data_IF_202287069806
#
_entry.id   IF_202287069806
#
_cell.length_a   1.000
_cell.length_b   1.000
_cell.length_c   1.000
_cell.angle_alpha   90.00
_cell.angle_beta   90.00
_cell.angle_gamma   90.00
#
_symmetry.space_group_name_H-M   'P 1'
#
loop_
_entity.id
_entity.type
_entity.pdbx_description
1 polymer ?
#
# COMPACT_ATOMS: atom_id res chain seq x y z
N UNK A 1 17.80 3.72 -23.48
CA UNK A 1 16.51 4.51 -22.64
C UNK A 1 16.01 3.31 -21.71
N UNK A 2 16.48 3.82 -20.12
CA UNK A 2 16.05 2.97 -19.19
C UNK A 2 14.28 3.32 -19.11
N UNK A 3 13.97 2.26 -19.03
CA UNK A 3 12.46 2.18 -18.67
C UNK A 3 11.84 2.73 -17.21
N UNK A 4 11.25 3.65 -17.43
CA UNK A 4 11.20 3.88 -15.91
C UNK A 4 9.68 2.91 -15.26
N UNK A 5 10.16 1.98 -14.38
CA UNK A 5 9.23 1.48 -13.95
C UNK A 5 8.47 2.53 -12.15
N UNK A 6 7.39 3.16 -12.79
CA UNK A 6 6.99 3.77 -11.87
C UNK A 6 6.16 2.56 -10.45
N UNK A 7 6.82 3.38 -9.05
CA UNK A 7 6.49 2.31 -7.89
C UNK A 7 4.94 3.11 -7.86
N UNK A 8 3.89 2.02 -7.57
CA UNK A 8 3.09 2.35 -7.59
C UNK A 8 2.45 2.56 -5.70
N UNK A 9 1.85 3.32 -5.29
CA UNK A 9 1.39 3.21 -4.07
C UNK A 9 -0.05 3.21 -3.71
N UNK A 10 -0.73 1.78 -3.29
CA UNK A 10 -2.08 1.59 -3.11
C UNK A 10 -2.34 1.41 -1.34
N UNK A 11 -3.12 2.40 -0.80
CA UNK A 11 -3.44 2.24 0.31
C UNK A 11 -4.60 1.40 0.47
N UNK A 12 -4.88 0.21 0.81
CA UNK A 12 -5.92 -0.53 0.90
C UNK A 12 -6.57 -0.05 2.36
N UNK A 13 -5.90 0.62 3.45
CA UNK A 13 -6.92 1.14 4.31
C UNK A 13 -6.03 2.66 5.46
N UNK A 14 -6.50 2.70 6.46
CA UNK A 14 -5.38 4.12 6.99
C UNK A 14 -5.99 5.45 6.32
N UNK A 15 -6.37 5.26 5.26
CA UNK A 15 -7.07 7.17 4.60
C UNK A 15 -8.31 7.03 4.92
N UNK A 16 -8.83 8.58 5.60
CA UNK A 16 -9.85 9.47 6.12
C UNK A 16 -10.28 8.91 7.29
N UNK A 17 -9.26 8.26 7.95
CA UNK A 17 -10.24 7.33 9.74
C UNK A 17 -8.73 6.53 10.11
N UNK A 18 -9.41 6.59 11.63
CA UNK A 18 -8.22 5.92 12.51
C UNK A 18 -8.20 4.62 12.59
N UNK A 19 -7.53 3.61 12.33
CA UNK A 19 -7.55 1.96 12.12
C UNK A 19 -7.34 1.60 10.68
N UNK A 20 -7.24 0.40 10.67
CA UNK A 20 -7.12 -0.59 9.28
C UNK A 20 -6.29 0.06 8.12
N UNK A 21 -4.72 0.32 8.86
CA UNK A 21 -3.71 0.95 8.49
C UNK A 21 -2.87 -0.41 7.06
N UNK A 22 -3.08 -0.49 5.95
CA UNK A 22 -2.73 -1.32 5.19
C UNK A 22 -2.14 -0.65 3.26
N UNK A 23 -0.69 -0.70 3.49
CA UNK A 23 -0.01 -0.05 1.80
C UNK A 23 0.49 -0.57 1.51
N UNK A 24 -0.08 -0.84 0.12
CA UNK A 24 0.64 -1.64 -0.52
C UNK A 24 1.56 -1.02 -1.62
N UNK A 25 3.10 -1.67 -2.03
CA UNK A 25 3.98 -1.48 -2.69
C UNK A 25 4.12 -2.23 -3.77
N UNK A 26 3.80 -1.69 -5.27
CA UNK A 26 4.02 -2.50 -6.14
C UNK A 26 4.88 -2.35 -7.22
N UNK A 27 6.11 -3.23 -7.82
CA UNK A 27 6.58 -2.50 -8.49
C UNK A 27 7.34 -3.80 -9.71
N UNK A 28 7.09 -3.77 -10.71
CA UNK A 28 7.23 -4.64 -11.79
C UNK A 28 6.08 -5.66 -11.52
N UNK A 29 6.94 -6.90 -10.93
CA UNK A 29 5.80 -7.75 -10.73
C UNK A 29 6.23 -8.47 -9.32
N UNK A 30 6.17 -7.53 -8.10
CA UNK A 30 6.44 -7.99 -6.85
C UNK A 30 5.51 -6.89 -6.13
N UNK A 31 5.42 -7.38 -5.32
CA UNK A 31 4.05 -6.59 -3.82
C UNK A 31 5.31 -6.85 -2.73
N UNK A 32 5.16 -5.83 -2.03
CA UNK A 32 5.34 -5.09 -0.67
C UNK A 32 4.01 -4.72 0.09
N UNK A 33 3.50 -5.54 1.45
CA UNK A 33 2.25 -4.71 1.93
C UNK A 33 3.41 -4.48 3.10
N UNK A 34 2.59 -3.14 3.95
CA UNK A 34 2.76 -3.03 4.72
C UNK A 34 1.68 -2.58 5.83
N UNK A 35 1.70 -3.35 7.00
CA UNK A 35 0.89 -3.21 8.10
C UNK A 35 -0.45 -4.54 7.44
N UNK A 36 -0.74 -5.05 8.95
CA UNK A 36 -2.49 -5.51 8.77
C UNK A 36 -3.31 -4.89 9.63
N UNK A 37 -3.24 -3.70 9.78
CA UNK A 37 -3.87 -2.79 10.75
C UNK A 37 -5.39 -3.14 10.97
N UNK A 38 -6.28 -3.38 11.96
CA UNK A 38 -7.54 -3.72 12.24
C UNK A 38 -8.30 -2.20 12.72
N UNK A 39 -9.36 -2.38 12.84
CA UNK A 39 -10.01 -1.33 13.89
C UNK A 39 -11.50 -1.76 14.39
N UNK A 40 -11.90 -1.21 15.65
CA UNK A 40 -12.60 -1.33 16.37
C UNK A 40 -13.74 -0.31 16.24
N UNK A 41 -15.05 -0.61 16.22
CA UNK A 41 -16.10 -0.37 16.62
C UNK A 41 -16.17 1.02 17.21
#
# INVERSE_FOLDING_TARGET
MSKRTSLKLIPLGGLGGIGKNMMVFEKDNQIIIVDCGIMFP
#
